data_IF_671037238514
#
_entry.id   IF_671037238514
#
_cell.length_a   1.000
_cell.length_b   1.000
_cell.length_c   1.000
_cell.angle_alpha   90.00
_cell.angle_beta   90.00
_cell.angle_gamma   90.00
#
_symmetry.space_group_name_H-M   'P 1'
#
loop_
_entity.id
_entity.type
_entity.pdbx_description
1 polymer ?
#
# COMPACT_ATOMS: atom_id res chain seq x y z
N UNK A 1 39.32 143.40 66.96
CA UNK A 1 38.16 142.67 66.93
C UNK A 1 37.64 142.12 65.43
N UNK A 2 38.27 140.90 64.88
CA UNK A 2 38.05 140.18 63.90
C UNK A 2 38.65 138.82 64.54
N UNK A 3 38.39 138.20 65.17
CA UNK A 3 37.97 136.58 65.55
C UNK A 3 36.74 135.88 65.48
N UNK A 4 35.52 136.56 65.29
CA UNK A 4 34.48 136.43 65.62
C UNK A 4 33.78 136.09 64.55
N UNK A 5 34.31 136.29 63.20
CA UNK A 5 34.01 135.45 61.43
C UNK A 5 33.97 134.31 61.09
N UNK A 6 35.15 133.77 61.94
CA UNK A 6 35.62 132.30 61.43
C UNK A 6 34.65 131.58 62.26
N UNK A 7 34.40 130.93 63.23
CA UNK A 7 33.29 130.05 63.86
C UNK A 7 32.13 129.91 63.26
N UNK A 8 31.15 131.35 62.85
CA UNK A 8 30.25 131.13 62.00
C UNK A 8 30.32 130.40 60.65
N UNK A 9 31.29 130.19 59.90
CA UNK A 9 32.08 129.17 58.83
C UNK A 9 32.19 127.93 58.64
N UNK A 10 32.35 127.69 60.02
CA UNK A 10 32.98 126.19 59.95
C UNK A 10 31.67 125.22 61.14
N UNK A 11 30.83 125.74 61.23
CA UNK A 11 29.59 125.31 61.83
C UNK A 11 28.13 125.24 60.83
N UNK A 12 28.44 125.82 60.04
CA UNK A 12 27.70 125.59 58.52
C UNK A 12 27.78 124.87 57.25
N UNK A 13 29.21 124.20 57.31
CA UNK A 13 29.65 123.37 56.17
C UNK A 13 29.43 122.09 57.26
N UNK A 14 29.04 121.92 58.20
CA UNK A 14 28.52 120.78 59.26
C UNK A 14 27.15 120.27 58.83
N UNK A 15 26.54 120.91 58.95
CA UNK A 15 24.67 120.26 59.36
C UNK A 15 24.35 120.00 57.62
N UNK A 16 24.81 120.80 56.12
CA UNK A 16 24.49 120.71 55.01
C UNK A 16 24.91 119.17 54.37
N UNK A 17 26.36 119.25 54.69
CA UNK A 17 27.31 117.95 54.51
C UNK A 17 26.59 116.51 55.33
N UNK A 18 26.22 116.89 56.95
CA UNK A 18 24.99 115.93 57.16
C UNK A 18 23.69 115.28 56.42
N UNK A 19 23.17 116.59 56.16
CA UNK A 19 21.70 116.11 55.06
C UNK A 19 21.95 115.43 54.01
N UNK A 20 22.89 115.95 53.30
CA UNK A 20 23.10 114.76 52.26
C UNK A 20 23.62 113.78 52.39
N UNK A 21 24.60 113.47 53.14
CA UNK A 21 24.71 112.00 54.02
C UNK A 21 23.78 111.43 54.53
N UNK A 22 22.25 112.18 55.13
CA UNK A 22 21.43 111.26 55.24
C UNK A 22 20.47 110.64 54.42
N UNK A 23 20.32 111.86 53.38
CA UNK A 23 19.63 111.36 52.08
C UNK A 23 20.21 110.40 51.36
N UNK A 24 21.45 110.33 50.77
CA UNK A 24 22.22 109.13 50.33
C UNK A 24 22.12 108.07 51.08
N UNK A 25 22.21 108.11 52.70
CA UNK A 25 21.89 106.98 53.21
C UNK A 25 20.09 106.42 53.19
N UNK A 26 19.54 106.83 53.18
CA UNK A 26 18.17 106.95 52.90
C UNK A 26 17.90 106.22 51.49
N UNK A 27 18.49 107.11 50.52
CA UNK A 27 18.32 106.38 49.14
C UNK A 27 19.02 104.93 49.09
N UNK A 28 20.05 104.94 49.89
CA UNK A 28 21.07 103.69 49.60
C UNK A 28 20.47 102.46 50.34
N UNK A 29 19.74 102.36 51.82
CA UNK A 29 18.66 101.98 52.13
C UNK A 29 17.43 101.66 51.29
N UNK A 30 16.83 102.20 50.95
CA UNK A 30 15.90 102.11 50.12
C UNK A 30 16.61 101.29 48.69
N UNK A 31 17.34 101.25 48.34
CA UNK A 31 17.80 100.35 47.36
C UNK A 31 18.18 98.91 47.54
N UNK A 32 18.70 99.29 48.71
CA UNK A 32 18.92 97.84 49.52
C UNK A 32 17.57 97.06 49.77
N UNK A 33 16.61 97.63 50.27
CA UNK A 33 15.32 97.35 50.47
C UNK A 33 14.46 96.33 49.23
N UNK A 34 14.88 97.38 48.00
CA UNK A 34 14.11 96.79 46.88
C UNK A 34 14.87 95.66 46.24
N UNK A 35 16.23 95.77 46.38
CA UNK A 35 17.04 94.53 46.16
C UNK A 35 16.89 93.23 46.69
N UNK A 36 16.67 93.10 48.71
CA UNK A 36 16.56 92.38 49.24
C UNK A 36 15.19 91.61 48.79
N UNK A 37 14.06 92.59 48.08
CA UNK A 37 12.58 91.71 47.66
C UNK A 37 12.94 90.85 46.37
N UNK A 38 13.66 91.84 45.39
CA UNK A 38 13.79 91.04 44.05
C UNK A 38 14.53 89.88 44.45
N UNK A 39 15.66 89.46 45.38
CA UNK A 39 16.45 88.52 45.56
C UNK A 39 15.53 87.41 46.28
N UNK A 40 14.64 88.05 47.33
CA UNK A 40 13.54 87.05 47.65
C UNK A 40 12.44 86.24 47.05
N UNK A 41 11.91 87.04 46.04
CA UNK A 41 11.21 86.74 44.55
C UNK A 41 12.03 85.37 44.12
N UNK A 42 13.24 85.95 43.32
CA UNK A 42 14.29 85.18 42.65
C UNK A 42 13.99 83.57 43.57
N UNK A 43 14.32 83.75 44.59
CA UNK A 43 14.40 82.54 45.71
C UNK A 43 13.50 81.63 45.63
N UNK A 44 11.69 82.33 45.53
CA UNK A 44 10.60 81.77 45.56
C UNK A 44 10.55 81.26 44.31
N UNK A 45 10.94 81.42 43.37
CA UNK A 45 10.67 81.28 41.89
C UNK A 45 11.96 80.20 41.62
N UNK A 46 13.25 80.05 42.25
CA UNK A 46 13.88 79.46 41.87
C UNK A 46 13.70 77.85 42.78
N UNK A 47 12.56 77.81 43.99
CA UNK A 47 12.34 76.91 45.04
C UNK A 47 11.15 75.75 44.10
N UNK A 48 10.05 76.90 43.42
CA UNK A 48 9.04 76.34 42.65
C UNK A 48 9.72 75.70 41.18
N UNK A 49 10.62 76.30 40.85
CA UNK A 49 11.44 75.33 39.67
C UNK A 49 11.98 74.07 40.12
N UNK A 50 12.78 73.94 41.04
CA UNK A 50 13.47 72.93 41.58
C UNK A 50 12.14 72.17 42.19
N UNK A 51 11.15 72.47 42.73
CA UNK A 51 9.94 71.40 43.30
C UNK A 51 9.47 70.71 41.70
N UNK A 52 9.47 71.77 40.45
CA UNK A 52 9.23 71.01 39.62
C UNK A 52 10.07 70.41 38.49
N UNK A 53 11.03 70.51 38.63
CA UNK A 53 12.40 69.38 38.24
C UNK A 53 12.40 67.95 38.55
N UNK A 54 12.00 68.31 40.48
CA UNK A 54 11.85 66.55 40.99
C UNK A 54 10.32 65.99 40.38
N UNK A 55 9.27 66.60 40.32
CA UNK A 55 8.00 65.91 39.98
C UNK A 55 8.29 65.14 38.31
N UNK A 56 9.02 66.22 37.49
CA UNK A 56 9.39 65.86 35.92
C UNK A 56 10.45 64.82 35.86
N UNK A 57 11.37 64.51 37.39
CA UNK A 57 12.37 63.10 37.33
C UNK A 57 11.58 62.62 37.29
N UNK A 58 10.84 62.28 38.34
CA UNK A 58 10.22 61.21 39.10
C UNK A 58 9.13 60.55 37.50
N UNK A 59 8.37 61.45 37.02
CA UNK A 59 7.76 60.84 35.82
C UNK A 59 8.31 60.66 34.81
N UNK A 60 9.35 61.19 34.52
CA UNK A 60 10.21 60.07 33.35
C UNK A 60 10.94 59.17 33.71
N UNK A 61 11.19 58.90 35.34
CA UNK A 61 11.67 57.66 35.78
C UNK A 61 10.31 56.64 35.56
N UNK A 62 9.19 56.57 35.89
CA UNK A 62 7.99 55.99 36.04
C UNK A 62 8.11 55.65 34.04
N UNK A 63 7.97 56.48 33.64
CA UNK A 63 7.66 56.58 32.22
C UNK A 63 9.10 55.84 31.53
N UNK A 64 9.87 55.44 32.11
CA UNK A 64 10.94 54.44 31.66
C UNK A 64 10.85 53.04 31.79
N UNK A 65 10.00 53.16 33.04
CA UNK A 65 10.08 52.07 33.74
C UNK A 65 8.82 51.30 32.65
N UNK A 66 7.79 51.75 32.17
CA UNK A 66 6.49 51.77 31.57
C UNK A 66 7.29 51.22 30.33
N UNK A 67 7.83 52.08 29.67
CA UNK A 67 8.77 51.96 28.28
C UNK A 67 9.38 50.31 28.37
N UNK A 68 10.59 50.17 29.30
CA UNK A 68 10.99 48.97 29.63
C UNK A 68 9.91 47.63 29.57
N UNK A 69 9.30 47.65 30.56
CA UNK A 69 8.15 46.69 30.05
C UNK A 69 7.29 46.62 29.14
N UNK A 70 6.92 47.22 27.99
CA UNK A 70 6.42 47.39 26.96
C UNK A 70 7.48 46.52 25.81
N UNK A 71 8.58 47.21 26.12
CA UNK A 71 9.80 46.76 24.71
C UNK A 71 9.75 45.02 25.42
N UNK A 72 9.67 44.46 26.53
CA UNK A 72 10.39 43.04 26.98
C UNK A 72 8.54 42.59 26.37
N UNK A 73 7.74 42.85 26.55
CA UNK A 73 6.56 42.28 26.14
C UNK A 73 6.00 41.95 24.86
N UNK A 74 6.50 43.19 24.13
CA UNK A 74 6.82 42.93 22.82
C UNK A 74 7.57 41.81 21.89
N UNK A 75 9.07 41.34 22.55
CA UNK A 75 9.91 41.21 22.02
C UNK A 75 9.40 39.38 22.58
N UNK A 76 8.98 38.97 23.73
CA UNK A 76 8.26 38.24 24.25
C UNK A 76 6.95 37.96 22.89
N UNK A 77 6.15 38.41 22.45
CA UNK A 77 4.91 38.67 21.39
C UNK A 77 5.68 38.23 20.20
N UNK A 78 6.85 38.61 19.70
CA UNK A 78 7.45 38.51 18.45
C UNK A 78 8.11 37.15 18.70
N UNK A 79 8.91 36.89 19.65
CA UNK A 79 9.06 35.27 20.04
C UNK A 79 7.98 34.03 18.98
N UNK A 80 6.85 34.74 20.44
CA UNK A 80 5.62 33.47 20.16
C UNK A 80 5.30 33.47 18.35
N UNK A 81 5.51 34.53 18.10
CA UNK A 81 4.66 34.33 16.79
C UNK A 81 5.92 34.18 15.12
N UNK A 82 7.41 34.15 16.17
CA UNK A 82 8.31 33.04 14.82
C UNK A 82 8.24 32.05 15.46
N UNK A 83 7.70 30.97 16.26
CA UNK A 83 7.42 29.79 16.59
C UNK A 83 6.30 29.57 15.78
N UNK A 84 4.90 30.40 16.11
CA UNK A 84 3.92 29.96 15.76
C UNK A 84 4.11 30.43 13.55
N UNK A 85 4.98 31.10 13.36
CA UNK A 85 5.20 31.19 11.54
C UNK A 85 5.69 29.43 11.82
N UNK A 86 6.83 29.03 12.26
CA UNK A 86 7.85 27.69 12.06
C UNK A 86 6.44 26.73 12.41
N UNK A 87 5.61 26.75 12.81
CA UNK A 87 4.58 25.64 13.34
C UNK A 87 4.00 25.48 11.97
N UNK A 88 3.06 26.47 11.33
CA UNK A 88 2.60 26.94 10.18
C UNK A 88 3.17 26.08 8.96
N UNK A 89 4.52 27.11 8.76
CA UNK A 89 5.11 26.23 7.60
C UNK A 89 5.36 25.05 7.67
N UNK A 90 5.23 24.24 9.09
CA UNK A 90 5.38 22.44 9.52
C UNK A 90 3.90 21.91 8.79
N UNK A 91 3.33 22.88 9.34
CA UNK A 91 1.88 22.05 8.86
C UNK A 91 2.14 22.04 7.25
N UNK A 92 2.39 23.19 6.51
CA UNK A 92 2.06 23.59 5.47
C UNK A 92 2.66 22.48 4.42
N UNK A 93 3.77 21.72 4.78
CA UNK A 93 4.66 20.79 4.38
C UNK A 93 4.39 19.02 4.79
N UNK A 94 3.73 18.95 5.93
CA UNK A 94 2.84 18.02 6.45
C UNK A 94 1.52 17.60 4.99
N UNK A 95 0.75 18.81 4.54
CA UNK A 95 -0.02 18.51 4.26
C UNK A 95 0.16 18.55 2.50
N UNK A 96 1.24 19.20 2.15
CA UNK A 96 1.86 18.50 0.81
C UNK A 96 2.57 17.26 0.49
N UNK A 97 2.40 16.41 2.06
CA UNK A 97 3.21 15.42 1.69
C UNK A 97 2.28 14.39 1.69
N UNK A 98 0.95 14.43 2.50
CA UNK A 98 -0.10 14.09 2.33
C UNK A 98 -1.06 13.99 1.67
N UNK A 99 -0.81 15.00 0.53
CA UNK A 99 -1.54 15.38 -1.08
C UNK A 99 -1.06 14.68 -2.14
N UNK A 100 0.51 14.58 -1.63
CA UNK A 100 1.42 13.24 -2.67
C UNK A 100 0.81 12.26 -2.53
N UNK A 101 0.69 11.72 -1.47
CA UNK A 101 0.68 10.20 -1.37
C UNK A 101 -0.84 10.01 -1.66
N UNK A 102 -1.85 11.02 -1.26
CA UNK A 102 -3.25 10.55 -1.69
C UNK A 102 -3.28 10.70 -3.40
N UNK A 103 -2.15 10.87 -4.29
CA UNK A 103 -2.34 11.08 -5.54
C UNK A 103 -1.78 9.76 -5.68
N UNK A 104 -0.55 9.43 -5.54
CA UNK A 104 -0.16 8.20 -5.64
C UNK A 104 -1.35 6.88 -5.13
N UNK A 105 -1.60 7.20 -4.10
CA UNK A 105 -2.86 6.24 -4.14
C UNK A 105 -4.28 6.06 -4.84
N UNK A 106 -4.45 7.32 -5.62
CA UNK A 106 -5.00 7.15 -6.66
C UNK A 106 -5.05 6.71 -7.46
N UNK A 107 -3.64 7.11 -8.08
CA UNK A 107 -3.42 6.42 -9.53
C UNK A 107 -3.12 4.78 -9.19
N UNK A 108 -2.67 4.09 -8.09
CA UNK A 108 -2.64 2.76 -8.08
C UNK A 108 -3.82 2.04 -8.08
N UNK A 109 -5.09 2.99 -7.46
CA UNK A 109 -6.47 2.65 -8.05
C UNK A 109 -7.17 2.32 -8.86
N UNK A 110 -6.30 3.68 -10.13
CA UNK A 110 -7.01 3.58 -11.41
C UNK A 110 -6.24 2.19 -12.14
N UNK A 111 -5.28 2.00 -11.80
CA UNK A 111 -4.25 1.19 -12.40
C UNK A 111 -4.48 -0.52 -12.05
N UNK A 112 -4.92 -0.44 -10.92
CA UNK A 112 -5.73 -2.15 -10.19
C UNK A 112 -7.02 -1.81 -10.62
N UNK A 113 -7.85 -0.94 -11.11
CA UNK A 113 -9.37 -1.07 -11.69
C UNK A 113 -9.11 -1.65 -12.97
N UNK A 114 -8.36 -0.87 -13.88
CA UNK A 114 -8.18 -1.46 -15.48
C UNK A 114 -7.80 -2.80 -15.30
N UNK A 115 -6.51 -3.55 -14.83
CA UNK A 115 -6.13 -4.41 -14.27
C UNK A 115 -7.40 -5.57 -13.98
N UNK A 116 -8.37 -5.34 -13.49
CA UNK A 116 -9.56 -6.01 -12.77
C UNK A 116 -10.37 -6.42 -14.25
N UNK A 117 -10.30 -5.02 -14.90
CA UNK A 117 -11.35 -4.70 -16.25
C UNK A 117 -10.95 -5.76 -17.12
N UNK A 118 -9.66 -6.12 -16.78
CA UNK A 118 -8.81 -6.68 -18.24
C UNK A 118 -8.75 -8.44 -17.88
N UNK A 119 -8.46 -8.48 -16.49
CA UNK A 119 -9.36 -9.98 -15.82
C UNK A 119 -10.56 -10.53 -16.32
N UNK A 120 -11.31 -9.54 -15.87
CA UNK A 120 -12.87 -9.92 -16.21
C UNK A 120 -13.25 -10.16 -17.55
N UNK A 121 -12.31 -9.47 -18.80
CA UNK A 121 -12.93 -9.74 -19.85
C UNK A 121 -12.08 -10.76 -20.37
N UNK A 122 -10.73 -11.20 -19.80
CA UNK A 122 -10.48 -12.30 -20.26
C UNK A 122 -10.97 -13.80 -19.30
N UNK A 123 -11.31 -13.61 -18.17
CA UNK A 123 -12.69 -14.96 -17.62
C UNK A 123 -14.03 -14.89 -18.54
N UNK A 124 -14.18 -13.98 -19.05
CA UNK A 124 -15.11 -14.28 -19.86
C UNK A 124 -15.13 -14.63 -21.19
N UNK A 125 -14.17 -14.51 -22.05
CA UNK A 125 -13.51 -14.97 -22.93
C UNK A 125 -13.32 -16.66 -22.76
N UNK A 126 -12.09 -16.78 -21.75
CA UNK A 126 -12.39 -18.51 -21.56
C UNK A 126 -13.41 -18.76 -21.23
N UNK A 127 -14.59 -18.58 -20.49
CA UNK A 127 -16.04 -19.16 -20.49
C UNK A 127 -16.54 -19.30 -21.76
N UNK A 128 -16.51 -18.28 -22.65
CA UNK A 128 -17.11 -18.49 -23.85
C UNK A 128 -16.35 -19.73 -24.69
N UNK A 129 -15.49 -19.96 -24.04
CA UNK A 129 -14.86 -21.06 -25.19
C UNK A 129 -14.84 -22.43 -24.67
N UNK A 130 -14.81 -22.68 -23.05
CA UNK A 130 -15.41 -23.59 -22.57
C UNK A 130 -16.85 -23.96 -23.01
N UNK A 131 -17.62 -23.41 -23.65
CA UNK A 131 -19.07 -23.31 -23.61
C UNK A 131 -19.09 -23.96 -25.05
N UNK A 132 -18.12 -23.42 -25.93
CA UNK A 132 -17.96 -24.47 -27.19
C UNK A 132 -17.35 -25.40 -27.33
N UNK A 133 -16.69 -25.97 -26.27
CA UNK A 133 -15.76 -26.99 -26.13
C UNK A 133 -16.67 -28.20 -25.66
N UNK A 134 -17.47 -27.53 -24.53
CA UNK A 134 -18.56 -28.51 -23.81
C UNK A 134 -19.25 -29.12 -25.29
N UNK A 135 -19.84 -28.22 -25.84
CA UNK A 135 -21.05 -28.72 -26.71
C UNK A 135 -20.44 -28.84 -27.97
N UNK A 136 -19.25 -28.76 -28.42
CA UNK A 136 -18.40 -29.87 -29.56
C UNK A 136 -18.12 -31.27 -29.02
N UNK A 137 -17.64 -31.29 -27.58
CA UNK A 137 -17.67 -32.58 -26.93
C UNK A 137 -18.77 -33.34 -26.64
N UNK A 138 -20.22 -32.91 -26.72
CA UNK A 138 -21.43 -33.59 -26.59
C UNK A 138 -21.82 -34.24 -28.05
N UNK A 139 -21.24 -33.50 -29.29
CA UNK A 139 -21.82 -33.42 -30.11
C UNK A 139 -21.17 -35.02 -30.53
N UNK A 140 -19.33 -34.98 -30.15
CA UNK A 140 -18.42 -36.09 -30.39
C UNK A 140 -18.80 -37.34 -29.61
N UNK A 141 -19.71 -37.45 -28.40
CA UNK A 141 -20.45 -38.24 -27.69
C UNK A 141 -21.34 -38.92 -28.31
N UNK A 142 -22.05 -38.13 -28.63
CA UNK A 142 -23.45 -38.35 -29.43
C UNK A 142 -23.11 -38.90 -30.96
N UNK A 143 -21.91 -38.78 -31.61
CA UNK A 143 -21.68 -39.30 -32.71
C UNK A 143 -21.09 -40.83 -32.45
N UNK A 144 -20.19 -40.76 -31.05
CA UNK A 144 -19.44 -42.37 -31.26
C UNK A 144 -20.49 -42.98 -30.88
N UNK A 145 -21.73 -42.72 -30.01
CA UNK A 145 -22.88 -43.27 -29.30
C UNK A 145 -23.92 -44.24 -30.46
N UNK A 146 -23.98 -43.37 -31.68
CA UNK A 146 -24.39 -43.39 -33.11
C UNK A 146 -23.91 -44.69 -33.65
N UNK A 147 -22.28 -44.30 -33.67
CA UNK A 147 -21.46 -45.71 -34.41
C UNK A 147 -21.58 -46.76 -33.27
N UNK A 148 -21.36 -46.82 -32.09
CA UNK A 148 -21.35 -48.08 -31.23
C UNK A 148 -23.14 -49.01 -31.71
N UNK A 149 -23.91 -48.05 -31.51
CA UNK A 149 -25.55 -49.04 -31.88
C UNK A 149 -25.23 -49.79 -33.65
N UNK A 150 -24.57 -48.82 -34.49
CA UNK A 150 -24.23 -49.14 -35.99
C UNK A 150 -23.35 -50.20 -35.97
N UNK A 151 -22.39 -50.61 -34.77
CA UNK A 151 -21.28 -51.13 -34.68
C UNK A 151 -22.24 -52.98 -34.19
N UNK A 152 -22.79 -52.70 -32.90
CA UNK A 152 -23.54 -54.18 -32.52
C UNK A 152 -24.73 -54.47 -33.06
N UNK A 153 -25.23 -53.63 -34.11
CA UNK A 153 -26.30 -53.96 -35.02
C UNK A 153 -25.30 -54.75 -36.21
N UNK A 154 -24.19 -54.53 -36.86
CA UNK A 154 -23.32 -55.33 -37.33
C UNK A 154 -22.82 -56.67 -36.87
N UNK A 155 -22.96 -56.48 -35.59
CA UNK A 155 -22.46 -57.46 -35.47
C UNK A 155 -23.38 -58.34 -34.57
N UNK A 156 -24.25 -58.36 -34.09
CA UNK A 156 -25.85 -59.13 -34.45
C UNK A 156 -26.19 -59.74 -36.00
N UNK A 157 -25.62 -59.00 -36.82
CA UNK A 157 -26.24 -59.33 -38.29
C UNK A 157 -25.25 -60.78 -38.43
N UNK A 158 -23.98 -60.22 -38.33
CA UNK A 158 -22.55 -61.47 -38.86
C UNK A 158 -23.19 -62.70 -37.59
N UNK A 159 -23.38 -62.31 -36.37
CA UNK A 159 -24.17 -63.65 -35.58
C UNK A 159 -24.62 -64.55 -35.80
N UNK A 160 -25.64 -63.99 -36.89
CA UNK A 160 -27.01 -64.79 -37.25
C UNK A 160 -26.31 -65.29 -38.56
N UNK A 161 -25.29 -64.38 -39.11
CA UNK A 161 -24.97 -65.39 -40.77
C UNK A 161 -23.88 -66.27 -40.47
N UNK A 162 -23.59 -66.19 -39.33
CA UNK A 162 -22.83 -67.64 -38.85
C UNK A 162 -23.30 -68.68 -38.26
N UNK A 163 -24.44 -68.48 -37.80
CA UNK A 163 -25.60 -69.60 -37.05
C UNK A 163 -25.88 -70.20 -38.34
N UNK A 164 -26.71 -69.68 -38.90
CA UNK A 164 -27.15 -70.42 -40.79
C UNK A 164 -25.87 -70.80 -41.11
N UNK A 165 -24.74 -70.36 -41.71
CA UNK A 165 -23.73 -71.01 -41.99
C UNK A 165 -23.12 -72.33 -41.36
N UNK A 166 -23.23 -72.09 -39.76
CA UNK A 166 -23.21 -73.67 -39.51
C UNK A 166 -24.18 -74.57 -39.21
N UNK A 167 -25.75 -73.99 -39.14
CA UNK A 167 -26.54 -75.21 -39.75
C UNK A 167 -26.49 -75.70 -40.80
N UNK A 168 -26.41 -74.83 -41.94
CA UNK A 168 -26.21 -75.37 -43.59
C UNK A 168 -24.94 -76.14 -43.76
N UNK A 169 -24.05 -76.11 -43.09
CA UNK A 169 -23.03 -77.27 -42.29
C UNK A 169 -23.37 -78.60 -41.97
N UNK A 170 -23.77 -78.55 -41.17
CA UNK A 170 -24.09 -79.59 -40.46
C UNK A 170 -24.97 -80.10 -41.46
N UNK A 171 -26.04 -79.85 -41.86
CA UNK A 171 -27.27 -80.21 -42.92
C UNK A 171 -26.55 -80.79 -43.98
N UNK A 172 -25.27 -79.87 -44.57
CA UNK A 172 -24.62 -80.70 -45.57
C UNK A 172 -24.18 -82.18 -45.14
N UNK A 173 -23.25 -82.03 -43.82
CA UNK A 173 -22.74 -82.95 -43.13
C UNK A 173 -23.36 -84.58 -43.25
N UNK A 174 -24.79 -83.99 -42.98
CA UNK A 174 -26.16 -85.31 -42.79
C UNK A 174 -26.19 -85.53 -44.00
N UNK A 175 -26.56 -84.94 -44.98
CA UNK A 175 -26.51 -85.43 -46.12
C UNK A 175 -25.50 -86.05 -46.98
N UNK A 176 -23.90 -85.81 -46.52
CA UNK A 176 -22.99 -86.34 -46.77
C UNK A 176 -22.50 -87.65 -45.87
N UNK A 177 -23.05 -88.32 -44.56
CA UNK A 177 -23.49 -89.06 -44.45
C UNK A 177 -24.59 -90.13 -44.99
N UNK A 178 -25.96 -89.40 -45.38
CA UNK A 178 -26.79 -90.28 -45.59
C UNK A 178 -26.25 -91.11 -47.41
N UNK A 179 -25.71 -90.32 -47.91
CA UNK A 179 -25.14 -90.62 -49.10
C UNK A 179 -24.22 -91.85 -48.99
N UNK A 180 -23.06 -91.58 -47.89
CA UNK A 180 -22.33 -92.44 -47.58
C UNK A 180 -22.63 -93.60 -47.50
N UNK A 181 -23.99 -93.85 -46.40
CA UNK A 181 -24.62 -95.06 -45.92
C UNK A 181 -25.30 -95.65 -47.35
N UNK A 182 -25.69 -95.27 -48.16
CA UNK A 182 -26.67 -95.43 -49.17
C UNK A 182 -25.16 -95.88 -49.87
N UNK A 183 -24.16 -95.12 -50.38
CA UNK A 183 -23.40 -95.77 -51.17
C UNK A 183 -22.75 -97.18 -50.38
N UNK A 184 -23.00 -97.25 -49.14
CA UNK A 184 -22.32 -98.82 -48.54
C UNK A 184 -23.69 -99.37 -49.30
N UNK A 185 -24.81 -99.28 -48.78
CA UNK A 185 -25.49 -100.36 -49.34
C UNK A 185 -25.59 -100.75 -50.56
N UNK A 186 -25.24 -100.03 -51.85
CA UNK A 186 -25.28 -100.04 -53.14
C UNK A 186 -23.73 -101.01 -53.35
N UNK A 187 -22.74 -100.69 -52.83
CA UNK A 187 -21.36 -101.46 -52.88
C UNK A 187 -21.55 -102.78 -51.78
N UNK A 188 -22.16 -103.04 -51.00
CA UNK A 188 -22.49 -104.15 -50.40
C UNK A 188 -23.36 -105.04 -50.62
N UNK A 189 -24.39 -104.57 -52.13
CA UNK A 189 -24.99 -105.44 -53.06
C UNK A 189 -24.01 -105.56 -54.19
N UNK A 190 -23.22 -105.03 -53.97
CA UNK A 190 -22.04 -105.36 -55.29
C UNK A 190 -20.74 -106.37 -54.94
N UNK A 191 -20.60 -106.59 -53.75
CA UNK A 191 -19.53 -107.25 -53.04
C UNK A 191 -20.40 -108.59 -52.76
N UNK A 192 -21.22 -109.17 -53.13
CA UNK A 192 -21.68 -110.77 -53.59
C UNK A 192 -20.66 -110.88 -54.52
N UNK A 193 -19.45 -110.42 -54.96
CA UNK A 193 -18.19 -111.02 -56.05
C UNK A 193 -17.32 -110.65 -56.12
N UNK A 194 -16.27 -111.03 -55.24
CA UNK A 194 -14.37 -111.29 -55.83
C UNK A 194 -14.06 -110.25 -55.02
N UNK A 195 -13.10 -110.48 -54.42
CA UNK A 195 -11.99 -110.40 -53.36
C UNK A 195 -10.83 -109.64 -54.30
N UNK A 196 -9.96 -109.01 -53.10
CA UNK A 196 -8.84 -108.92 -53.00
C UNK A 196 -7.91 -107.31 -53.60
N UNK A 197 -6.84 -107.22 -52.07
CA UNK A 197 -5.37 -106.31 -52.15
C UNK A 197 -5.09 -105.60 -52.21
N UNK A 198 -4.03 -105.18 -51.18
CA UNK A 198 -3.05 -103.77 -51.35
C UNK A 198 -3.08 -102.53 -51.20
N UNK A 199 -2.73 -102.10 -49.78
CA UNK A 199 -1.18 -101.49 -49.36
C UNK A 199 -1.03 -100.19 -50.38
N UNK A 200 -1.50 -99.27 -49.36
CA UNK A 200 0.15 -98.43 -48.73
C UNK A 200 -0.28 -96.95 -48.42
N UNK A 201 0.01 -96.72 -47.30
CA UNK A 201 0.26 -95.02 -47.10
C UNK A 201 1.88 -94.35 -47.44
N UNK A 202 2.18 -93.09 -46.95
CA UNK A 202 1.42 -92.28 -46.28
C UNK A 202 1.63 -91.14 -46.40
N UNK A 203 1.33 -89.56 -45.60
CA UNK A 203 1.97 -88.50 -45.92
C UNK A 203 1.65 -87.73 -44.94
N UNK A 204 2.11 -87.28 -44.16
CA UNK A 204 2.05 -86.03 -42.92
C UNK A 204 2.58 -84.56 -44.05
N UNK A 205 1.94 -83.38 -43.52
CA UNK A 205 1.70 -81.99 -43.73
C UNK A 205 1.57 -81.15 -42.07
N UNK A 206 2.47 -81.23 -41.45
CA UNK A 206 2.30 -79.87 -40.10
C UNK A 206 2.79 -78.85 -40.72
N UNK A 207 2.05 -77.69 -40.60
CA UNK A 207 2.43 -76.28 -40.65
C UNK A 207 1.96 -76.08 -39.18
N UNK A 208 3.32 -75.34 -38.49
CA UNK A 208 3.59 -74.32 -37.20
C UNK A 208 4.16 -73.08 -37.91
N UNK A 209 3.58 -72.00 -38.03
CA UNK A 209 4.45 -70.63 -37.59
C UNK A 209 3.07 -69.92 -36.30
N UNK A 210 3.56 -69.22 -35.54
CA UNK A 210 4.67 -68.31 -34.99
C UNK A 210 4.43 -66.81 -35.58
N UNK A 211 3.96 -66.31 -35.07
CA UNK A 211 3.30 -64.48 -35.01
C UNK A 211 2.63 -63.80 -33.25
N UNK A 212 3.47 -64.19 -32.48
CA UNK A 212 3.67 -62.86 -30.91
C UNK A 212 4.45 -62.57 -31.56
N UNK A 213 4.06 -60.92 -31.94
CA UNK A 213 4.46 -59.55 -31.76
C UNK A 213 4.00 -58.98 -29.94
N UNK A 214 4.98 -59.43 -29.09
CA UNK A 214 4.69 -58.19 -28.40
C UNK A 214 4.24 -57.15 -27.90
N UNK A 215 3.63 -57.14 -26.95
CA UNK A 215 2.64 -56.19 -26.92
C UNK A 215 4.07 -55.71 -25.76
N UNK A 216 4.36 -54.25 -26.06
CA UNK A 216 5.29 -53.18 -25.41
C UNK A 216 4.35 -52.07 -25.10
N UNK A 217 3.77 -52.45 -23.79
CA UNK A 217 3.32 -51.81 -22.74
C UNK A 217 4.23 -50.83 -22.29
N UNK A 218 4.34 -49.28 -23.00
CA UNK A 218 5.60 -48.83 -22.60
C UNK A 218 4.10 -47.92 -21.34
N UNK A 219 4.63 -48.49 -20.21
CA UNK A 219 3.75 -47.95 -18.91
C UNK A 219 4.77 -46.65 -18.38
N UNK A 220 4.44 -45.37 -19.13
CA UNK A 220 4.90 -44.33 -18.81
C UNK A 220 5.19 -44.02 -17.54
N UNK A 221 6.27 -43.92 -17.22
CA UNK A 221 7.07 -43.62 -15.48
C UNK A 221 6.72 -42.21 -16.08
N UNK A 222 5.71 -41.88 -15.15
CA UNK A 222 5.55 -40.42 -14.61
C UNK A 222 7.00 -40.18 -13.85
N UNK A 223 7.36 -39.67 -14.11
CA UNK A 223 8.35 -38.55 -13.14
C UNK A 223 7.65 -37.85 -11.87
N UNK A 224 7.27 -38.51 -10.90
CA UNK A 224 6.79 -37.57 -9.94
C UNK A 224 7.75 -36.26 -9.38
N UNK A 225 6.57 -35.49 -10.14
CA UNK A 225 7.29 -33.81 -9.96
C UNK A 225 8.00 -33.83 -8.26
N UNK A 226 8.76 -33.16 -8.19
CA UNK A 226 9.41 -32.57 -7.03
C UNK A 226 8.29 -32.31 -6.21
N UNK A 227 7.98 -32.63 -4.75
CA UNK A 227 6.72 -31.56 -4.21
C UNK A 227 7.41 -30.38 -4.64
N UNK A 228 6.47 -29.52 -4.69
CA UNK A 228 6.40 -27.94 -4.89
C UNK A 228 6.30 -27.41 -3.25
N UNK A 229 7.76 -26.96 -3.05
CA UNK A 229 8.21 -26.43 -1.45
C UNK A 229 8.04 -24.75 -1.86
N UNK A 230 7.44 -24.35 -0.43
CA UNK A 230 7.06 -23.24 -0.04
C UNK A 230 7.79 -22.55 0.82
N UNK A 231 8.17 -21.82 0.75
CA UNK A 231 9.47 -20.90 1.89
C UNK A 231 8.67 -19.91 2.55
N UNK A 232 8.22 -20.35 3.99
CA UNK A 232 7.44 -19.23 4.95
C UNK A 232 8.16 -17.90 5.19
N UNK A 233 7.52 -16.72 4.54
CA UNK A 233 8.32 -15.55 4.79
C UNK A 233 8.24 -15.06 6.19
N UNK A 234 8.01 -15.29 7.63
CA UNK A 234 8.99 -15.32 8.77
C UNK A 234 10.40 -15.96 9.11
N UNK A 235 10.79 -17.04 8.37
CA UNK A 235 11.74 -17.86 8.58
C UNK A 235 12.36 -18.57 7.76
N UNK A 236 12.27 -18.18 6.63
CA UNK A 236 13.00 -18.44 5.15
C UNK A 236 12.85 -20.23 4.76
N UNK A 237 12.24 -20.63 5.68
CA UNK A 237 12.26 -22.40 5.67
C UNK A 237 11.03 -22.95 4.90
N UNK A 238 11.59 -23.83 3.90
CA UNK A 238 10.65 -24.40 2.87
C UNK A 238 9.63 -25.71 3.38
N UNK A 239 8.66 -25.70 3.44
CA UNK A 239 7.67 -26.24 3.38
C UNK A 239 6.88 -26.74 2.17
N UNK A 240 6.63 -28.28 2.37
CA UNK A 240 5.64 -28.84 1.51
C UNK A 240 4.02 -27.87 1.44
N UNK A 241 2.97 -27.82 0.19
CA UNK A 241 2.18 -26.39 0.44
C UNK A 241 1.39 -27.50 1.46
N UNK A 242 1.00 -28.44 2.26
CA UNK A 242 -0.41 -28.68 2.99
C UNK A 242 0.26 -28.72 4.46
N UNK A 243 1.99 -28.35 4.69
CA UNK A 243 2.15 -27.73 5.68
C UNK A 243 2.77 -26.05 6.09
N UNK A 244 2.57 -25.60 4.81
CA UNK A 244 3.11 -24.42 5.27
C UNK A 244 2.11 -23.44 5.84
N UNK A 245 0.62 -23.68 5.95
CA UNK A 245 -0.70 -23.09 6.18
C UNK A 245 -0.14 -23.06 8.42
N UNK A 246 -0.01 -24.33 8.44
CA UNK A 246 0.18 -24.18 9.66
C UNK A 246 1.16 -24.03 10.77
N UNK A 247 2.27 -23.80 10.04
CA UNK A 247 3.83 -23.20 10.18
C UNK A 247 3.53 -22.45 9.90
N UNK A 248 3.08 -20.94 9.05
CA UNK A 248 3.20 -19.59 9.42
C UNK A 248 2.52 -19.31 10.79
N UNK A 249 1.30 -20.47 11.01
CA UNK A 249 0.45 -19.42 12.26
C UNK A 249 1.53 -19.97 13.43
N UNK A 250 2.47 -20.41 13.62
CA UNK A 250 2.95 -20.88 14.65
C UNK A 250 4.25 -20.01 14.80
N UNK A 251 4.85 -19.94 13.64
CA UNK A 251 5.77 -18.81 13.25
C UNK A 251 5.16 -17.42 13.36
N UNK A 252 3.84 -16.85 13.32
CA UNK A 252 3.59 -15.75 13.18
C UNK A 252 3.52 -15.13 14.98
N UNK A 253 3.12 -16.44 15.49
CA UNK A 253 3.15 -16.08 17.30
C UNK A 253 4.47 -16.02 17.72
N UNK A 254 5.49 -17.26 16.98
CA UNK A 254 6.57 -17.29 17.96
C UNK A 254 7.28 -15.31 17.55
N UNK A 255 7.04 -15.04 16.54
CA UNK A 255 7.79 -13.90 15.92
C UNK A 255 7.20 -12.34 16.74
N UNK A 256 6.19 -12.44 17.44
CA UNK A 256 5.65 -11.35 18.47
C UNK A 256 6.48 -11.53 19.74
N UNK A 257 6.95 -12.38 20.23
CA UNK A 257 6.96 -12.48 21.68
C UNK A 257 8.96 -12.04 21.52
N UNK A 258 9.34 -12.07 20.74
CA UNK A 258 11.34 -11.82 20.84
C UNK A 258 11.53 -10.47 21.07
N UNK A 259 10.15 -9.22 21.02
CA UNK A 259 10.87 -8.09 20.94
C UNK A 259 10.48 -7.20 22.55
N UNK A 260 10.83 -8.24 23.46
CA UNK A 260 11.15 -7.52 24.60
C UNK A 260 12.41 -7.60 25.10
#
# INVERSE_FOLDING_TARGET
VNENANAAARDVFSNEELDKLSKLVGEKEKVISEQAAEIQEMLMKIESSSKRITELTAEVAKANEGKQKVEFEFSETAEKCSDLQKKCTGFFYQVESLYSKQQESEEEISTLKQTNEDICTQVAKKEALMVTMKESLKVYEDDSRRENVKKDAIQQILSRVRRKTQSHMATIRHFESEIERMSKLVTHDIEKKDTKDQTSQPFVVVVADSGADVNESSTSRQAKSSPTLIECPYCSRSYPYHLIEGHVQDCMEDSLYMDD
#
